data_IF_059620153290
#
_entry.id   IF_059620153290
#
_cell.length_a   1.000
_cell.length_b   1.000
_cell.length_c   1.000
_cell.angle_alpha   90.00
_cell.angle_beta   90.00
_cell.angle_gamma   90.00
#
_symmetry.space_group_name_H-M   'P 1'
#
loop_
_entity.id
_entity.type
_entity.pdbx_description
1 polymer ?
#
# COMPACT_ATOMS: atom_id res chain seq x y z
N UNK A 1 28.61 -11.73 -18.55
CA UNK A 1 28.49 -10.47 -18.84
C UNK A 1 29.50 -9.37 -19.03
N UNK A 2 29.57 -8.30 -19.54
CA UNK A 2 30.63 -7.42 -19.79
C UNK A 2 30.99 -7.13 -18.68
N UNK A 3 30.15 -6.05 -17.89
CA UNK A 3 30.54 -5.38 -16.47
C UNK A 3 30.58 -6.11 -15.32
N UNK A 4 30.66 -7.09 -15.55
CA UNK A 4 30.93 -8.35 -14.05
C UNK A 4 29.47 -8.13 -13.04
N UNK A 5 29.56 -8.63 -11.91
CA UNK A 5 28.50 -8.53 -10.80
C UNK A 5 28.52 -6.99 -10.85
N UNK A 6 27.05 -6.95 -9.97
CA UNK A 6 26.88 -5.22 -9.76
C UNK A 6 27.08 -5.20 -8.17
N UNK A 7 27.55 -5.80 -7.45
CA UNK A 7 28.66 -5.86 -6.46
C UNK A 7 29.91 -4.93 -6.81
N UNK A 8 30.68 -5.28 -7.85
CA UNK A 8 31.71 -4.85 -8.15
C UNK A 8 31.69 -3.45 -9.36
N UNK A 9 30.35 -3.33 -9.54
CA UNK A 9 30.17 -1.82 -10.40
C UNK A 9 29.91 -0.71 -8.96
N UNK A 10 29.21 -1.81 -7.86
CA UNK A 10 28.36 -0.54 -7.02
C UNK A 10 29.92 0.03 -6.06
N UNK A 11 30.96 -1.21 -5.60
CA UNK A 11 32.21 -0.78 -4.87
C UNK A 11 32.97 -0.10 -6.05
N UNK A 12 32.75 0.68 -7.10
CA UNK A 12 33.48 1.45 -7.61
C UNK A 12 33.09 2.71 -8.37
N UNK A 13 33.75 3.67 -7.30
CA UNK A 13 33.12 4.96 -6.98
C UNK A 13 32.89 5.93 -8.39
N UNK A 14 33.86 5.10 -9.60
CA UNK A 14 33.36 5.96 -10.97
C UNK A 14 32.03 5.25 -11.53
N UNK A 15 31.97 3.69 -11.68
CA UNK A 15 31.22 3.15 -12.46
C UNK A 15 29.63 3.57 -11.58
N UNK A 16 30.03 3.33 -9.71
CA UNK A 16 28.94 3.56 -9.40
C UNK A 16 27.64 5.06 -9.46
N UNK A 17 28.46 5.92 -9.76
CA UNK A 17 27.80 6.89 -10.79
C UNK A 17 27.47 7.17 -12.06
N UNK A 18 27.89 6.28 -12.51
CA UNK A 18 27.57 6.00 -13.91
C UNK A 18 26.26 5.59 -13.65
N UNK A 19 25.74 4.31 -12.41
CA UNK A 19 24.61 3.92 -11.93
C UNK A 19 23.94 4.86 -11.75
N UNK A 20 22.83 6.45 -12.54
CA UNK A 20 22.03 6.97 -11.35
C UNK A 20 20.90 6.26 -11.26
N UNK A 21 19.50 7.21 -10.62
CA UNK A 21 18.64 6.61 -9.56
C UNK A 21 17.91 6.03 -10.53
N UNK A 22 17.57 6.42 -12.09
CA UNK A 22 16.91 5.78 -13.33
C UNK A 22 17.50 4.27 -13.38
N UNK A 23 18.68 4.10 -13.26
CA UNK A 23 19.46 3.36 -14.18
C UNK A 23 19.29 1.68 -12.82
N UNK A 24 19.25 2.39 -11.68
CA UNK A 24 19.18 1.69 -10.50
C UNK A 24 17.61 0.99 -10.25
N UNK A 25 17.29 1.89 -10.56
CA UNK A 25 15.32 1.79 -10.29
C UNK A 25 15.26 0.53 -11.50
N UNK A 26 15.41 0.60 -12.70
CA UNK A 26 15.77 -0.41 -13.72
C UNK A 26 16.26 -1.90 -13.27
N UNK A 27 17.45 -1.66 -12.81
CA UNK A 27 17.68 -2.79 -12.20
C UNK A 27 17.35 -3.25 -11.09
N UNK A 28 16.61 -2.88 -10.35
CA UNK A 28 16.13 -3.42 -9.66
C UNK A 28 14.33 -3.91 -9.84
N UNK A 29 13.80 -3.16 -11.68
CA UNK A 29 12.74 -3.97 -11.74
C UNK A 29 12.65 -4.95 -12.52
N UNK A 30 14.47 -5.34 -13.00
CA UNK A 30 14.45 -5.96 -13.94
C UNK A 30 14.84 -7.32 -12.87
N UNK A 31 15.32 -7.55 -12.00
CA UNK A 31 16.14 -8.65 -10.91
C UNK A 31 14.43 -8.62 -10.19
N UNK A 32 13.22 -7.71 -10.03
CA UNK A 32 11.78 -8.26 -9.66
C UNK A 32 11.00 -9.10 -10.43
N UNK A 33 10.98 -8.49 -12.02
CA UNK A 33 10.45 -9.24 -12.91
C UNK A 33 11.08 -11.05 -13.31
N UNK A 34 12.29 -10.84 -12.84
CA UNK A 34 13.28 -12.45 -13.62
C UNK A 34 12.74 -13.27 -12.18
N UNK A 35 12.79 -12.62 -10.49
CA UNK A 35 11.78 -13.28 -9.69
C UNK A 35 10.66 -13.71 -9.18
N UNK A 36 9.60 -12.66 -10.59
CA UNK A 36 8.11 -12.75 -10.45
C UNK A 36 8.47 -14.08 -11.77
N UNK A 37 9.11 -14.32 -12.47
CA UNK A 37 8.81 -15.25 -13.59
C UNK A 37 9.68 -16.74 -13.23
N UNK A 38 10.85 -17.13 -12.05
CA UNK A 38 11.04 -18.12 -11.79
C UNK A 38 9.90 -18.83 -10.94
N UNK A 39 9.22 -17.42 -9.84
CA UNK A 39 8.11 -17.94 -8.77
C UNK A 39 6.96 -18.44 -9.18
N UNK A 40 6.38 -17.76 -10.20
CA UNK A 40 5.09 -17.98 -10.54
C UNK A 40 4.46 -18.03 -12.06
N UNK A 41 5.81 -18.07 -13.26
CA UNK A 41 5.69 -18.40 -14.40
C UNK A 41 6.36 -19.70 -14.68
N UNK A 42 7.45 -20.52 -14.22
CA UNK A 42 8.06 -21.68 -14.43
C UNK A 42 7.37 -22.11 -13.60
N UNK A 43 6.98 -23.59 -14.27
CA UNK A 43 6.80 -25.01 -13.97
C UNK A 43 7.40 -26.35 -13.60
N UNK A 44 8.09 -27.05 -13.07
CA UNK A 44 7.45 -26.34 -11.85
C UNK A 44 8.19 -25.71 -11.40
N UNK A 45 7.66 -25.01 -9.61
CA UNK A 45 8.36 -23.44 -9.40
C UNK A 45 9.58 -23.61 -9.65
N UNK A 46 10.55 -22.72 -9.61
CA UNK A 46 12.27 -22.13 -9.26
C UNK A 46 12.19 -21.43 -8.14
N UNK A 47 13.22 -21.42 -7.15
CA UNK A 47 13.41 -21.15 -5.87
C UNK A 47 14.93 -20.92 -6.15
N UNK A 48 15.78 -19.55 -6.17
CA UNK A 48 16.86 -19.36 -5.87
C UNK A 48 17.64 -19.49 -4.91
N UNK A 49 17.25 -19.18 -3.83
CA UNK A 49 18.03 -19.27 -2.48
C UNK A 49 19.17 -18.56 -2.39
N UNK A 50 19.81 -17.82 -3.30
CA UNK A 50 21.25 -17.01 -3.35
C UNK A 50 21.24 -15.95 -3.89
N UNK A 51 20.10 -15.25 -3.42
CA UNK A 51 19.71 -13.44 -3.83
C UNK A 51 21.12 -12.93 -3.90
N UNK A 52 21.92 -12.32 -4.16
CA UNK A 52 22.88 -11.42 -3.86
C UNK A 52 23.40 -10.81 -5.41
N UNK A 53 24.02 -9.19 -4.42
CA UNK A 53 24.71 -8.74 -5.27
C UNK A 53 25.76 -8.88 -6.28
N UNK A 54 26.38 -10.09 -5.93
CA UNK A 54 27.53 -10.88 -6.20
C UNK A 54 26.60 -11.50 -7.38
N UNK A 55 25.77 -11.93 -7.42
CA UNK A 55 24.87 -13.16 -8.32
C UNK A 55 23.82 -12.18 -9.08
N UNK A 56 24.12 -11.04 -9.28
CA UNK A 56 23.78 -10.17 -10.56
C UNK A 56 24.49 -9.49 -11.09
N UNK A 57 24.37 -9.82 -13.00
CA UNK A 57 25.46 -9.51 -13.67
C UNK A 57 24.90 -8.27 -14.59
N UNK A 58 25.69 -7.70 -15.01
CA UNK A 58 25.19 -6.24 -15.72
C UNK A 58 25.89 -6.56 -16.88
N UNK A 59 24.89 -6.12 -18.04
CA UNK A 59 25.61 -6.16 -19.62
C UNK A 59 25.90 -4.88 -19.85
N UNK A 60 26.64 -4.51 -20.97
CA UNK A 60 27.04 -2.93 -21.46
C UNK A 60 26.27 -2.46 -21.38
N UNK A 61 24.62 -2.14 -21.30
CA UNK A 61 23.45 -1.98 -21.57
C UNK A 61 23.35 -1.32 -20.13
N UNK A 62 24.28 -2.26 -18.88
CA UNK A 62 23.92 -1.84 -17.38
C UNK A 62 22.19 -2.93 -17.50
N UNK A 63 21.77 -3.38 -18.54
CA UNK A 63 20.81 -4.10 -17.88
C UNK A 63 21.19 -5.62 -16.95
N UNK A 64 20.31 -5.66 -15.81
CA UNK A 64 20.54 -6.66 -14.90
C UNK A 64 19.86 -8.11 -14.90
N UNK A 65 20.59 -9.12 -14.95
CA UNK A 65 20.73 -10.59 -15.43
C UNK A 65 21.04 -11.40 -13.67
N UNK A 66 19.99 -11.93 -13.03
CA UNK A 66 19.71 -13.17 -12.32
C UNK A 66 21.02 -14.05 -12.70
N UNK A 67 21.56 -14.65 -12.07
CA UNK A 67 23.31 -15.49 -12.38
C UNK A 67 22.95 -16.34 -11.17
N UNK A 68 23.75 -17.70 -11.35
CA UNK A 68 24.53 -18.56 -10.43
C UNK A 68 22.95 -19.53 -9.51
N UNK A 69 22.90 -20.05 -10.50
CA UNK A 69 21.43 -20.92 -10.20
C UNK A 69 21.75 -22.11 -9.47
N UNK A 70 23.32 -22.76 -9.19
CA UNK A 70 23.76 -23.78 -8.22
C UNK A 70 23.15 -24.55 -6.99
N UNK A 71 22.73 -23.30 -6.27
CA UNK A 71 21.83 -24.38 -4.71
C UNK A 71 20.17 -24.17 -5.86
N UNK A 72 19.44 -23.57 -6.43
CA UNK A 72 18.03 -23.41 -6.94
C UNK A 72 17.55 -24.80 -6.64
N UNK A 73 16.53 -24.89 -6.58
CA UNK A 73 15.13 -26.04 -6.04
C UNK A 73 14.18 -25.78 -6.79
N UNK A 74 13.81 -27.16 -7.26
CA UNK A 74 12.36 -27.09 -8.31
C UNK A 74 11.49 -27.50 -7.01
N UNK A 75 10.49 -26.69 -6.54
CA UNK A 75 9.47 -27.62 -6.22
C UNK A 75 8.31 -28.31 -6.92
N UNK A 76 8.25 -29.21 -6.77
CA UNK A 76 7.23 -30.00 -7.44
C UNK A 76 5.61 -29.70 -6.57
N UNK A 77 4.86 -29.31 -7.79
CA UNK A 77 3.44 -28.92 -7.35
C UNK A 77 2.76 -29.70 -5.81
N UNK A 78 3.06 -31.07 -5.76
CA UNK A 78 2.56 -32.13 -4.86
C UNK A 78 3.55 -32.43 -3.59
N UNK A 79 4.31 -31.58 -3.34
CA UNK A 79 5.05 -31.92 -2.25
C UNK A 79 4.65 -31.25 -0.81
N UNK A 80 3.59 -31.69 -0.30
CA UNK A 80 3.57 -31.05 0.96
C UNK A 80 4.18 -31.91 1.96
N UNK A 81 5.39 -31.55 2.30
CA UNK A 81 6.65 -31.88 3.31
C UNK A 81 7.96 -30.93 3.26
N UNK A 82 8.45 -30.77 4.59
CA UNK A 82 9.89 -29.80 4.98
C UNK A 82 10.24 -31.44 4.39
N UNK A 83 11.68 -31.14 4.18
CA UNK A 83 13.22 -31.66 4.36
C UNK A 83 14.44 -31.08 3.94
N UNK A 84 15.54 -31.17 4.76
CA UNK A 84 16.31 -30.87 5.39
C UNK A 84 17.05 -30.04 4.76
N UNK A 85 17.12 -29.18 6.64
CA UNK A 85 18.23 -27.81 6.80
C UNK A 85 19.44 -27.69 6.02
N UNK A 86 19.96 -26.51 5.26
CA UNK A 86 20.93 -25.88 5.20
C UNK A 86 20.66 -24.54 5.66
N UNK A 87 21.31 -24.20 7.25
CA UNK A 87 21.66 -22.32 7.14
C UNK A 87 20.97 -22.36 8.72
N UNK A 88 21.18 -21.55 9.35
CA UNK A 88 21.07 -21.18 10.77
C UNK A 88 19.89 -20.56 11.29
N UNK A 89 18.97 -20.82 12.23
CA UNK A 89 17.70 -20.23 12.97
C UNK A 89 16.68 -19.45 12.01
N UNK A 90 15.42 -19.61 11.63
CA UNK A 90 14.25 -18.39 11.38
C UNK A 90 13.26 -18.75 10.21
N UNK A 91 13.22 -20.31 9.95
CA UNK A 91 12.63 -20.62 9.06
C UNK A 91 11.44 -20.30 8.23
N UNK A 92 10.92 -20.04 6.90
CA UNK A 92 9.95 -19.80 5.50
C UNK A 92 9.55 -18.46 5.78
N UNK A 93 9.64 -17.65 4.93
CA UNK A 93 10.36 -17.77 3.30
C UNK A 93 11.78 -17.03 2.77
N UNK A 94 12.38 -17.68 3.06
CA UNK A 94 14.42 -16.87 2.37
C UNK A 94 14.38 -16.05 1.30
N UNK A 95 13.50 -16.68 0.07
CA UNK A 95 13.92 -15.88 -0.60
C UNK A 95 13.44 -14.64 -1.62
N UNK A 96 12.78 -13.91 -0.10
CA UNK A 96 12.52 -12.45 -0.25
C UNK A 96 13.52 -11.69 0.85
N UNK A 97 13.82 -12.19 2.07
CA UNK A 97 14.86 -11.82 3.04
C UNK A 97 16.03 -11.21 2.09
N UNK A 98 16.73 -11.89 1.37
CA UNK A 98 18.09 -11.61 0.80
C UNK A 98 18.05 -10.72 -0.94
N UNK A 99 16.59 -11.00 -1.59
CA UNK A 99 16.27 -9.79 -2.60
C UNK A 99 16.07 -8.64 -1.55
N UNK A 100 15.97 -8.22 -0.67
CA UNK A 100 15.90 -7.01 -0.12
C UNK A 100 17.06 -6.30 0.55
N UNK A 101 17.85 -7.17 0.63
CA UNK A 101 19.11 -6.67 0.88
C UNK A 101 19.85 -6.05 -0.25
N UNK A 102 19.68 -6.61 -1.33
CA UNK A 102 19.98 -6.42 -2.60
C UNK A 102 19.43 -4.98 -2.91
N UNK A 103 18.44 -5.00 -2.83
CA UNK A 103 17.85 -3.40 -3.39
C UNK A 103 17.92 -2.00 -2.37
N UNK A 104 18.32 -2.87 -0.98
CA UNK A 104 18.54 -2.18 -0.24
C UNK A 104 20.64 -1.70 -0.42
N UNK A 105 21.10 -2.63 -1.05
CA UNK A 105 22.48 -2.10 -0.99
C UNK A 105 22.63 -1.37 -2.46
N UNK A 106 21.37 -1.44 -3.36
CA UNK A 106 21.81 -0.46 -4.47
C UNK A 106 21.34 0.56 -4.27
N UNK A 107 20.02 0.97 -3.47
CA UNK A 107 19.64 2.22 -3.07
C UNK A 107 20.75 3.04 -2.66
N UNK A 108 21.60 2.59 -0.90
CA UNK A 108 22.81 2.94 -0.52
C UNK A 108 23.88 3.01 -1.04
N UNK A 109 24.04 1.83 -2.46
CA UNK A 109 25.75 2.26 -3.40
C UNK A 109 26.53 1.29 -2.26
N UNK A 110 26.39 0.85 -1.27
CA UNK A 110 27.55 -0.19 -0.02
C UNK A 110 26.79 -1.31 0.81
N UNK A 111 27.34 -2.04 0.42
CA UNK A 111 27.10 -3.41 1.79
C UNK A 111 26.15 -2.86 3.26
N UNK A 112 24.63 -3.44 2.95
CA UNK A 112 24.03 -2.91 4.12
C UNK A 112 24.34 -3.54 5.90
N UNK A 113 25.56 -4.54 5.26
CA UNK A 113 25.52 -5.58 6.91
C UNK A 113 24.52 -4.46 8.26
N UNK A 114 25.68 -3.63 8.78
CA UNK A 114 25.18 -2.80 9.73
C UNK A 114 23.80 -1.94 10.13
N UNK A 115 23.77 -1.78 9.20
CA UNK A 115 22.58 -0.68 8.74
C UNK A 115 21.06 -1.59 8.67
N UNK A 116 20.99 -3.17 8.17
CA UNK A 116 20.00 -3.62 8.26
C UNK A 116 19.35 -4.02 9.77
N UNK A 117 20.35 -4.37 10.78
CA UNK A 117 19.89 -4.56 11.93
C UNK A 117 19.39 -3.23 12.13
N UNK A 118 20.16 -1.93 12.27
CA UNK A 118 19.40 -0.86 12.49
C UNK A 118 18.03 -0.41 12.26
N UNK A 119 17.78 -0.51 10.72
CA UNK A 119 16.47 -0.40 10.02
C UNK A 119 15.48 -1.45 10.36
N UNK A 120 15.87 -2.82 10.77
CA UNK A 120 14.97 -3.26 11.40
C UNK A 120 14.42 -3.61 12.86
N UNK A 121 15.69 -2.58 13.77
CA UNK A 121 15.49 -2.55 14.91
C UNK A 121 14.41 -0.71 15.21
N UNK A 122 14.17 -0.74 16.12
CA UNK A 122 13.31 0.42 16.54
C UNK A 122 13.73 1.75 16.44
N UNK A 123 15.63 1.70 15.92
CA UNK A 123 16.06 2.95 15.86
C UNK A 123 15.79 3.63 14.47
N UNK A 124 14.86 2.89 13.74
CA UNK A 124 14.72 3.77 12.17
C UNK A 124 13.88 4.43 11.93
N UNK A 125 13.23 4.30 13.51
CA UNK A 125 12.13 5.50 13.65
C UNK A 125 12.57 7.22 13.32
N UNK A 126 13.94 7.48 13.54
CA UNK A 126 13.94 8.88 12.95
C UNK A 126 15.28 9.15 11.55
N UNK A 127 15.23 8.41 10.70
CA UNK A 127 15.92 8.45 9.92
C UNK A 127 15.52 8.80 8.69
N UNK A 128 16.05 9.64 7.81
CA UNK A 128 15.66 10.51 7.33
C UNK A 128 15.88 9.66 6.12
N UNK A 129 14.99 9.89 4.31
CA UNK A 129 15.25 8.98 3.25
C UNK A 129 16.60 9.72 2.73
N UNK A 130 16.97 10.49 2.51
CA UNK A 130 18.27 11.09 2.31
C UNK A 130 19.36 10.47 2.84
N UNK A 131 19.01 9.94 3.98
CA UNK A 131 20.60 9.41 5.15
C UNK A 131 21.14 7.78 4.98
N UNK A 132 19.53 7.50 3.67
CA UNK A 132 20.29 6.31 3.51
C UNK A 132 20.44 5.89 1.86
N UNK A 133 20.22 6.89 1.11
CA UNK A 133 20.40 6.97 -0.10
C UNK A 133 21.66 7.24 -0.33
N UNK A 134 22.57 6.68 -1.09
CA UNK A 134 23.94 6.46 -1.86
C UNK A 134 24.27 7.79 -2.51
N UNK A 135 25.19 8.76 -1.16
CA UNK A 135 25.47 9.89 -1.32
C UNK A 135 26.13 10.56 -2.66
N UNK A 136 26.92 9.52 -3.19
CA UNK A 136 27.67 9.98 -4.03
C UNK A 136 26.71 10.06 -5.54
N UNK A 137 25.25 10.38 -5.27
CA UNK A 137 24.37 10.83 -6.30
C UNK A 137 23.53 11.82 -5.77
N UNK A 138 22.81 13.05 -6.77
CA UNK A 138 23.20 13.95 -6.64
C UNK A 138 21.80 14.49 -5.67
N UNK A 139 21.23 14.72 -4.81
CA UNK A 139 20.08 14.94 -4.27
C UNK A 139 18.76 15.81 -5.14
N UNK A 140 19.02 16.22 -6.31
CA UNK A 140 18.00 17.17 -7.37
C UNK A 140 18.15 15.79 -8.22
N UNK A 141 16.65 14.88 -7.91
CA UNK A 141 16.54 13.68 -8.43
C UNK A 141 14.55 14.38 -8.81
N UNK A 142 14.66 14.04 -10.21
CA UNK A 142 13.58 14.43 -11.14
C UNK A 142 12.49 13.91 -10.49
N UNK A 143 11.44 14.44 -10.17
CA UNK A 143 10.40 14.28 -9.08
C UNK A 143 9.60 13.06 -9.62
N UNK A 144 9.50 12.37 -10.88
CA UNK A 144 9.00 11.07 -11.25
C UNK A 144 10.37 9.77 -11.09
N UNK A 145 11.61 10.43 -11.08
CA UNK A 145 12.29 9.18 -10.07
C UNK A 145 12.17 9.15 -8.60
N UNK A 146 12.25 10.70 -8.35
CA UNK A 146 12.26 10.56 -6.79
C UNK A 146 11.19 9.67 -5.98
N UNK A 147 9.76 9.40 -6.99
CA UNK A 147 8.54 8.74 -6.78
C UNK A 147 8.85 7.56 -6.91
N UNK A 148 9.85 7.07 -7.75
CA UNK A 148 10.26 5.40 -8.24
C UNK A 148 11.24 5.03 -6.91
N UNK A 149 12.02 5.69 -6.27
CA UNK A 149 12.58 5.69 -5.44
C UNK A 149 11.99 5.45 -4.08
N UNK A 150 11.05 6.36 -3.76
CA UNK A 150 9.75 6.14 -2.90
C UNK A 150 9.61 5.02 -2.79
N UNK A 151 9.41 4.62 -3.94
CA UNK A 151 7.94 3.09 -4.24
C UNK A 151 9.42 1.78 -3.72
N UNK A 152 10.49 1.58 -4.54
CA UNK A 152 11.52 1.01 -4.40
C UNK A 152 11.65 0.75 -2.69
N UNK A 153 11.95 1.72 -1.85
CA UNK A 153 12.17 1.52 -0.85
C UNK A 153 10.97 1.18 0.24
N UNK A 154 9.95 1.88 -0.01
CA UNK A 154 8.12 1.18 0.00
C UNK A 154 8.36 -0.23 0.16
N UNK A 155 8.56 -0.76 -1.10
CA UNK A 155 8.87 -2.12 -1.49
C UNK A 155 9.86 -2.84 -0.73
N UNK A 156 10.69 -2.38 -0.32
CA UNK A 156 11.99 -2.77 0.34
C UNK A 156 12.02 -3.33 1.77
N UNK A 157 11.31 -2.56 2.82
CA UNK A 157 10.59 -2.23 3.85
C UNK A 157 9.39 -3.02 4.21
N UNK A 158 8.64 -3.40 2.99
CA UNK A 158 7.62 -4.37 2.99
C UNK A 158 8.15 -5.73 3.00
N UNK A 159 9.00 -6.28 2.25
CA UNK A 159 9.23 -7.33 2.14
C UNK A 159 10.55 -7.71 3.15
N UNK A 160 10.62 -6.60 4.40
CA UNK A 160 11.64 -7.14 5.28
C UNK A 160 10.87 -6.87 6.40
N UNK A 161 9.65 -7.13 6.50
CA UNK A 161 8.09 -7.77 7.51
C UNK A 161 8.86 -8.72 8.14
N UNK A 162 9.19 -9.22 9.53
CA UNK A 162 9.51 -10.45 10.14
C UNK A 162 8.07 -11.30 10.19
N UNK A 163 7.04 -11.12 9.47
CA UNK A 163 5.98 -11.89 9.51
C UNK A 163 5.62 -12.52 7.78
N UNK A 164 6.39 -13.78 7.69
CA UNK A 164 6.48 -14.05 6.62
C UNK A 164 5.06 -14.03 5.48
N UNK A 165 4.05 -14.26 6.03
CA UNK A 165 3.15 -13.87 5.63
C UNK A 165 2.23 -12.76 5.30
N UNK A 166 3.25 -11.57 5.74
CA UNK A 166 3.22 -10.34 5.34
C UNK A 166 3.97 -9.17 4.50
N UNK A 167 4.55 -10.51 3.82
CA UNK A 167 5.52 -9.95 2.84
C UNK A 167 4.57 -10.27 1.39
N UNK A 168 4.99 -9.07 0.56
CA UNK A 168 4.62 -9.27 -0.92
C UNK A 168 5.02 -10.08 -1.82
N UNK A 169 4.45 -10.55 -2.75
CA UNK A 169 4.91 -12.22 -3.11
C UNK A 169 5.52 -11.13 -4.66
N UNK A 170 6.84 -12.07 -5.21
CA UNK A 170 7.63 -11.38 -6.85
C UNK A 170 6.65 -10.94 -7.49
N UNK A 171 5.44 -11.94 -7.97
CA UNK A 171 4.58 -11.04 -9.06
C UNK A 171 3.66 -9.82 -8.56
N UNK A 172 3.74 -9.06 -6.69
CA UNK A 172 2.93 -8.46 -6.70
C UNK A 172 3.73 -7.16 -6.51
N UNK A 173 5.42 -7.60 -6.25
CA UNK A 173 6.61 -6.27 -6.32
C UNK A 173 6.63 -6.15 -7.74
N UNK A 174 6.50 -6.84 -8.74
CA UNK A 174 6.90 -6.64 -10.18
C UNK A 174 5.84 -5.94 -10.94
N UNK A 175 4.49 -5.82 -10.38
CA UNK A 175 3.52 -5.51 -10.72
C UNK A 175 3.51 -3.96 -10.28
N UNK A 176 3.77 -3.80 -9.24
CA UNK A 176 3.48 -2.20 -8.53
C UNK A 176 4.76 -1.41 -9.20
N UNK A 177 5.44 -1.82 -10.09
CA UNK A 177 6.29 -1.13 -10.19
C UNK A 177 5.30 -0.91 -11.95
N UNK A 178 4.84 -1.36 -12.77
CA UNK A 178 3.61 -0.76 -13.49
C UNK A 178 2.77 0.00 -13.48
N UNK A 179 2.08 -0.06 -11.87
CA UNK A 179 1.42 1.17 -11.73
C UNK A 179 1.65 2.30 -11.21
N UNK A 180 2.04 3.75 -12.38
CA UNK A 180 3.06 4.50 -12.05
C UNK A 180 1.11 5.89 -11.20
N UNK A 181 1.39 5.46 -9.44
CA UNK A 181 1.13 5.91 -8.92
C UNK A 181 1.68 6.44 -7.48
N UNK A 182 2.05 7.44 -7.24
CA UNK A 182 2.43 8.31 -6.12
C UNK A 182 1.67 9.91 -6.04
N UNK A 183 1.26 10.43 -5.72
CA UNK A 183 1.45 12.10 -5.60
C UNK A 183 2.54 12.41 -4.30
N UNK A 184 3.36 12.56 -4.47
CA UNK A 184 3.83 13.11 -3.04
C UNK A 184 4.09 14.45 -2.90
N UNK A 185 3.42 13.76 -1.25
CA UNK A 185 2.47 15.03 -0.78
C UNK A 185 3.70 15.86 0.25
N UNK A 186 4.85 15.69 0.13
CA UNK A 186 5.77 16.52 1.04
C UNK A 186 7.26 16.33 -0.60
N UNK A 187 8.11 17.15 0.14
CA UNK A 187 9.28 17.05 -0.62
C UNK A 187 9.56 16.02 -0.42
N UNK A 188 10.82 15.60 -1.50
CA UNK A 188 12.00 13.99 -1.09
C UNK A 188 13.12 14.21 -0.19
N UNK A 189 13.19 15.03 -0.09
CA UNK A 189 14.45 15.23 1.27
C UNK A 189 13.48 15.71 2.80
N UNK A 190 12.49 15.08 2.90
CA UNK A 190 11.26 15.58 3.75
C UNK A 190 10.57 14.12 3.99
N UNK A 191 11.06 13.30 3.44
CA UNK A 191 10.13 11.72 3.71
C UNK A 191 11.17 11.34 4.75
N UNK A 192 10.24 10.69 5.66
CA UNK A 192 11.01 10.03 7.00
C UNK A 192 10.83 8.91 6.60
N UNK A 193 11.13 7.51 7.21
CA UNK A 193 11.52 6.22 6.97
C UNK A 193 9.93 5.83 7.89
N UNK A 194 9.96 6.34 8.90
CA UNK A 194 8.48 6.01 9.45
C UNK A 194 7.37 5.45 9.00
N UNK A 195 7.04 6.10 7.61
CA UNK A 195 6.04 6.37 6.54
C UNK A 195 5.62 5.00 6.39
N UNK A 196 7.42 3.82 6.67
CA UNK A 196 7.31 2.42 5.73
C UNK A 196 7.74 1.76 6.41
N UNK A 197 7.50 1.50 7.66
CA UNK A 197 8.32 0.61 8.65
C UNK A 197 7.52 0.19 10.24
N UNK A 198 6.69 0.83 10.28
CA UNK A 198 5.09 0.77 11.45
C UNK A 198 4.19 0.29 10.85
N UNK A 199 4.45 -1.22 10.26
CA UNK A 199 3.54 -2.51 10.45
C UNK A 199 3.72 -3.20 12.09
N UNK A 200 3.89 -2.63 13.26
CA UNK A 200 3.32 -2.93 13.82
C UNK A 200 2.25 -4.23 14.16
N UNK A 201 2.02 -5.56 14.55
CA UNK A 201 1.07 -5.88 14.37
C UNK A 201 0.06 -5.51 15.91
N UNK A 202 -0.87 -4.91 15.46
CA UNK A 202 -0.87 -4.25 17.18
C UNK A 202 -2.63 -3.52 16.98
N UNK A 203 -3.62 -4.00 16.31
CA UNK A 203 -4.98 -4.04 16.99
C UNK A 203 -5.63 -5.16 16.05
N UNK A 204 -6.58 -5.88 16.62
CA UNK A 204 -7.53 -6.53 15.60
C UNK A 204 -8.49 -5.27 14.58
N UNK A 205 -8.55 -4.19 15.11
CA UNK A 205 -9.19 -3.25 14.79
C UNK A 205 -8.75 -2.86 13.15
N UNK A 206 -7.24 -2.78 13.10
CA UNK A 206 -6.60 -2.09 11.76
C UNK A 206 -7.01 -3.14 10.81
N UNK A 207 -6.88 -4.52 10.97
CA UNK A 207 -7.01 -5.36 9.86
C UNK A 207 -8.61 -5.40 9.60
N UNK A 208 -9.33 -5.24 10.86
CA UNK A 208 -11.07 -5.12 10.25
C UNK A 208 -11.29 -3.99 9.93
N UNK A 209 -10.93 -2.92 9.70
CA UNK A 209 -10.74 -1.66 8.79
C UNK A 209 -10.88 -2.08 7.62
N UNK A 210 -9.49 -2.75 7.03
CA UNK A 210 -8.88 -2.96 5.46
C UNK A 210 -9.92 -4.13 5.12
N UNK A 211 -10.61 -5.02 5.89
CA UNK A 211 -11.56 -5.98 5.36
C UNK A 211 -12.62 -5.41 4.81
N UNK A 212 -13.36 -4.49 5.98
CA UNK A 212 -14.25 -4.24 5.47
C UNK A 212 -14.73 -3.03 4.54
N UNK A 213 -13.38 -2.25 4.16
CA UNK A 213 -13.66 -1.61 3.22
C UNK A 213 -13.69 -2.28 1.85
N UNK A 214 -12.59 -3.60 1.33
CA UNK A 214 -12.76 -4.56 0.28
C UNK A 214 -14.02 -5.32 0.32
N UNK A 215 -14.76 -5.70 1.58
CA UNK A 215 -16.41 -5.87 1.44
C UNK A 215 -16.93 -5.05 0.80
N UNK A 216 -16.83 -3.96 0.54
CA UNK A 216 -17.89 -2.75 -0.11
C UNK A 216 -17.63 -2.63 -1.62
N UNK A 217 -16.61 -3.31 -2.19
CA UNK A 217 -16.12 -3.36 -3.81
C UNK A 217 -15.85 -2.06 -4.11
N UNK A 218 -15.65 -0.79 -3.08
CA UNK A 218 -16.17 0.36 -3.88
C UNK A 218 -14.59 0.67 -4.15
N UNK A 219 -13.40 0.33 -3.74
CA UNK A 219 -11.92 0.36 -4.23
C UNK A 219 -11.61 -1.13 -5.42
N UNK A 220 -12.48 -1.56 -6.03
CA UNK A 220 -12.24 -2.67 -6.71
C UNK A 220 -11.06 -2.99 -7.32
N UNK A 221 -9.96 -1.91 -7.55
CA UNK A 221 -8.80 -2.29 -7.76
C UNK A 221 -7.63 -2.87 -6.59
N UNK A 222 -7.95 -2.75 -5.01
CA UNK A 222 -7.78 -3.56 -4.58
C UNK A 222 -8.16 -4.98 -3.96
N UNK A 223 -7.76 -5.62 -4.80
CA UNK A 223 -8.41 -7.12 -4.81
C UNK A 223 -7.53 -7.67 -4.35
N UNK A 224 -7.29 -8.13 -2.91
CA UNK A 224 -6.56 -9.16 -1.85
C UNK A 224 -4.94 -7.83 -1.54
N UNK A 225 -5.20 -7.34 -1.28
CA UNK A 225 -3.63 -6.47 -0.48
C UNK A 225 -3.87 -6.58 1.10
N UNK A 226 -3.21 -7.00 1.89
CA UNK A 226 -2.31 -6.51 2.87
C UNK A 226 -1.51 -5.01 3.12
N UNK A 227 -1.79 -4.23 2.60
CA UNK A 227 -1.64 -2.82 2.47
C UNK A 227 -3.09 -2.32 3.49
N UNK A 228 -2.40 -1.61 4.03
CA UNK A 228 -2.88 -0.26 5.17
C UNK A 228 -3.72 0.63 4.11
N UNK A 229 -5.28 0.49 4.22
CA UNK A 229 -6.13 1.17 3.60
C UNK A 229 -6.02 2.37 3.37
N UNK A 230 -5.39 3.24 4.91
CA UNK A 230 -4.82 4.58 4.25
C UNK A 230 -3.66 4.88 3.23
N UNK A 231 -3.37 4.15 2.60
CA UNK A 231 -2.83 4.25 1.21
C UNK A 231 -3.71 4.68 0.21
N UNK A 232 -4.86 4.04 0.12
CA UNK A 232 -6.30 4.19 -0.59
C UNK A 232 -6.45 5.45 -1.29
N UNK A 233 -6.87 5.64 -2.39
CA UNK A 233 -6.95 6.58 -2.89
C UNK A 233 -8.90 7.29 -1.99
N UNK A 234 -9.03 8.53 -1.43
CA UNK A 234 -9.59 8.98 -0.33
C UNK A 234 -9.66 8.41 1.14
N UNK A 235 -8.46 7.68 1.26
CA UNK A 235 -8.68 7.34 2.56
C UNK A 235 -7.38 8.34 3.51
N UNK A 236 -7.37 8.70 4.67
CA UNK A 236 -6.73 9.63 5.88
C UNK A 236 -7.08 8.71 7.01
N UNK A 237 -6.05 8.44 7.68
CA UNK A 237 -5.62 8.21 9.12
C UNK A 237 -5.29 8.55 9.38
N UNK A 238 -5.49 8.49 10.97
CA UNK A 238 -4.41 9.05 12.42
C UNK A 238 -2.99 8.53 12.21
N UNK A 239 -2.15 8.85 13.54
CA UNK A 239 -0.97 8.48 13.07
C UNK A 239 -0.88 7.00 13.73
N UNK A 240 -1.47 6.08 14.33
CA UNK A 240 -2.18 4.73 14.47
C UNK A 240 -2.76 4.33 13.68
N UNK A 241 -2.40 4.78 12.17
CA UNK A 241 -3.33 4.19 10.99
C UNK A 241 -4.34 3.45 11.23
N UNK A 242 -5.39 3.88 11.66
CA UNK A 242 -6.51 3.87 12.26
C UNK A 242 -7.61 4.85 10.79
N UNK A 243 -8.75 4.27 10.36
CA UNK A 243 -9.14 5.62 9.28
C UNK A 243 -10.04 6.23 10.05
N UNK A 244 -9.84 7.56 9.89
CA UNK A 244 -10.35 8.68 10.48
C UNK A 244 -11.29 9.66 9.34
N UNK A 245 -11.36 9.43 8.16
CA UNK A 245 -11.96 10.05 6.94
C UNK A 245 -12.04 9.41 5.86
N UNK A 246 -12.89 9.32 5.02
CA UNK A 246 -13.03 8.77 4.06
C UNK A 246 -14.17 9.73 2.72
N UNK A 247 -13.00 9.67 1.63
CA UNK A 247 -14.08 10.95 0.79
C UNK A 247 -13.47 10.18 -0.16
N UNK A 248 -14.83 9.83 -1.31
CA UNK A 248 -14.55 9.32 -2.33
C UNK A 248 -15.78 10.49 -3.11
N UNK A 249 -15.47 10.46 -4.70
CA UNK A 249 -16.49 11.39 -5.47
C UNK A 249 -16.55 10.97 -6.67
N UNK A 250 -17.34 10.54 -7.91
CA UNK A 250 -17.44 10.49 -8.85
C UNK A 250 -16.14 11.18 -9.76
N UNK A 251 -15.59 11.49 -10.11
CA UNK A 251 -14.33 12.08 -10.62
C UNK A 251 -13.09 11.19 -10.61
N UNK A 252 -12.83 10.47 -9.54
CA UNK A 252 -12.02 9.96 -8.42
C UNK A 252 -12.07 8.04 -8.99
N UNK A 253 -13.39 7.89 -9.41
CA UNK A 253 -14.15 6.62 -9.62
C UNK A 253 -13.88 6.67 -11.50
N UNK A 254 -14.12 7.43 -11.95
CA UNK A 254 -14.24 7.91 -13.70
C UNK A 254 -12.72 7.69 -13.86
N UNK A 255 -11.34 8.50 -13.62
CA UNK A 255 -9.96 8.28 -13.49
C UNK A 255 -9.62 7.00 -13.27
N UNK A 256 -10.78 5.75 -12.65
CA UNK A 256 -10.34 4.25 -12.55
C UNK A 256 -10.82 3.12 -13.16
N UNK A 257 -11.59 4.26 -14.44
CA UNK A 257 -12.69 2.62 -14.98
C UNK A 257 -13.73 2.18 -14.31
N UNK A 258 -14.11 2.79 -12.93
CA UNK A 258 -14.98 1.90 -12.72
C UNK A 258 -16.65 2.28 -12.71
N UNK A 259 -16.57 3.26 -13.32
CA UNK A 259 -17.89 3.88 -13.48
C UNK A 259 -19.41 2.97 -13.92
N UNK A 260 -18.61 1.70 -14.17
CA UNK A 260 -19.50 1.01 -15.27
C UNK A 260 -19.70 -0.54 -14.56
N UNK A 261 -18.95 -1.17 -13.35
CA UNK A 261 -18.77 -2.56 -12.89
C UNK A 261 -19.29 -2.56 -11.29
N UNK A 262 -19.33 -1.72 -10.35
CA UNK A 262 -19.75 -2.32 -9.40
C UNK A 262 -21.53 -1.39 -8.95
N UNK A 263 -22.53 -2.08 -8.61
CA UNK A 263 -23.38 -1.40 -8.29
C UNK A 263 -22.75 -1.15 -6.80
N UNK A 264 -22.80 0.00 -6.26
CA UNK A 264 -22.29 0.87 -4.85
C UNK A 264 -23.66 1.47 -4.16
N UNK A 265 -23.74 -0.73 -3.16
CA UNK A 265 -24.77 -0.53 -2.25
C UNK A 265 -23.95 0.18 -0.91
N UNK A 266 -24.86 0.59 0.05
CA UNK A 266 -24.93 1.37 1.21
C UNK A 266 -24.88 0.13 2.18
N UNK A 267 -25.51 -0.93 2.14
CA UNK A 267 -25.28 -2.01 2.56
C UNK A 267 -24.40 -2.91 3.39
N UNK A 268 -23.53 -2.39 2.05
CA UNK A 268 -22.02 -3.08 2.15
C UNK A 268 -21.16 -2.61 3.33
N UNK A 269 -21.64 -1.08 3.74
CA UNK A 269 -20.87 -0.48 4.66
C UNK A 269 -20.98 -0.90 6.07
N UNK A 270 -19.77 -1.38 6.91
CA UNK A 270 -19.62 -2.18 7.98
C UNK A 270 -19.13 -0.94 8.88
N UNK A 271 -19.89 0.01 9.29
CA UNK A 271 -19.71 1.15 10.71
C UNK A 271 -18.96 1.04 11.56
N UNK A 272 -19.65 -0.48 12.16
CA UNK A 272 -18.65 -0.97 13.33
C UNK A 272 -17.10 -0.88 12.97
N UNK A 273 -16.99 -1.61 11.76
CA UNK A 273 -14.99 -1.20 12.00
C UNK A 273 -14.36 -0.12 11.92
N UNK A 274 -15.04 1.16 12.09
CA UNK A 274 -14.74 2.01 11.97
C UNK A 274 -14.97 3.07 13.14
N UNK A 275 -14.27 2.89 14.51
CA UNK A 275 -14.27 3.49 15.80
C UNK A 275 -14.04 4.60 15.83
N UNK A 276 -13.07 5.21 14.95
CA UNK A 276 -12.52 6.63 14.84
C UNK A 276 -12.84 7.46 13.91
N UNK A 277 -13.64 7.19 12.98
CA UNK A 277 -14.00 7.81 11.80
C UNK A 277 -14.54 9.24 12.16
N UNK A 278 -13.96 10.04 11.58
CA UNK A 278 -14.40 10.94 12.17
C UNK A 278 -15.48 12.64 10.53
N UNK A 279 -14.58 11.93 9.42
CA UNK A 279 -15.15 12.45 8.40
C UNK A 279 -15.44 11.40 7.38
N UNK A 280 -17.09 11.33 6.94
CA UNK A 280 -17.66 10.25 6.14
C UNK A 280 -18.41 11.07 4.98
N UNK A 281 -17.47 11.52 3.52
CA UNK A 281 -18.22 11.37 2.49
C UNK A 281 -18.02 10.71 1.08
N UNK A 282 -19.08 10.71 0.44
CA UNK A 282 -19.73 9.55 -0.66
C UNK A 282 -20.22 10.61 -1.26
N UNK A 283 -19.46 11.45 -2.31
CA UNK A 283 -20.59 12.77 -3.19
C UNK A 283 -20.35 12.10 -4.62
N UNK A 284 -21.63 11.96 -4.87
CA UNK A 284 -22.05 11.70 -6.71
C UNK A 284 -21.51 10.33 -7.05
N UNK A 285 -21.49 9.34 -6.14
CA UNK A 285 -20.73 7.97 -6.40
C UNK A 285 -21.85 6.74 -6.86
N UNK A 286 -22.79 7.24 -6.79
CA UNK A 286 -24.30 6.72 -7.34
C UNK A 286 -24.62 5.53 -6.18
N UNK A 287 -24.28 5.71 -5.49
CA UNK A 287 -24.69 5.10 -3.98
C UNK A 287 -26.02 4.56 -4.03
N UNK A 288 -26.25 3.59 -3.87
CA UNK A 288 -27.53 2.89 -3.65
C UNK A 288 -28.02 2.40 -2.82
N UNK A 289 -29.57 2.32 -2.07
CA UNK A 289 -30.39 1.75 -0.95
C UNK A 289 -29.99 2.53 0.39
N UNK A 290 -31.09 2.07 1.22
CA UNK A 290 -31.17 2.78 2.34
C UNK A 290 -29.56 3.63 3.15
N UNK A 291 -30.11 4.41 4.00
CA UNK A 291 -28.96 4.76 5.03
C UNK A 291 -28.98 3.50 6.61
N UNK A 292 -27.67 2.72 6.58
CA UNK A 292 -28.00 1.66 7.33
C UNK A 292 -27.94 2.34 9.01
N UNK A 293 -29.09 1.56 10.14
CA UNK A 293 -28.63 2.18 11.42
C UNK A 293 -27.52 2.04 12.00
N UNK A 294 -26.92 1.24 11.52
CA UNK A 294 -25.44 0.86 12.48
C UNK A 294 -24.88 1.93 12.37
N UNK A 295 -25.27 2.65 11.23
CA UNK A 295 -24.24 4.73 11.46
C UNK A 295 -24.11 5.25 12.86
N UNK A 296 -25.25 5.20 13.36
CA UNK A 296 -25.61 5.47 15.08
C UNK A 296 -24.36 4.71 15.80
N UNK A 297 -23.35 4.29 15.54
CA UNK A 297 -22.32 3.25 16.24
C UNK A 297 -21.19 4.11 16.15
N UNK A 298 -20.87 5.21 14.80
CA UNK A 298 -19.56 5.93 14.96
C UNK A 298 -19.77 7.42 15.28
N UNK A 299 -19.59 7.37 17.07
CA UNK A 299 -20.02 8.41 17.89
C UNK A 299 -19.07 9.47 17.71
N UNK A 300 -17.58 9.65 16.86
CA UNK A 300 -16.56 10.43 16.48
C UNK A 300 -17.00 11.12 15.48
N UNK A 301 -18.29 10.97 14.41
CA UNK A 301 -18.44 11.50 13.54
C UNK A 301 -19.10 12.77 13.55
N UNK A 302 -18.12 13.64 12.96
CA UNK A 302 -18.82 15.50 12.73
C UNK A 302 -18.99 15.60 11.63
N UNK A 303 -18.74 15.04 10.12
CA UNK A 303 -19.20 15.32 9.11
C UNK A 303 -19.66 14.15 8.54
N UNK A 304 -20.91 14.07 7.64
CA UNK A 304 -21.09 13.45 7.17
C UNK A 304 -22.26 14.00 5.93
N UNK A 305 -21.85 13.53 4.67
CA UNK A 305 -21.78 14.11 3.51
C UNK A 305 -22.10 12.84 1.99
N UNK A 306 -23.53 12.46 1.68
CA UNK A 306 -24.10 11.51 1.18
C UNK A 306 -24.71 12.34 0.12
N UNK A 307 -24.40 13.48 -0.23
CA UNK A 307 -25.26 14.21 -0.94
C UNK A 307 -25.05 13.75 -2.76
N UNK A 308 -26.32 13.99 -3.65
CA UNK A 308 -25.70 13.61 -5.07
C UNK A 308 -25.64 11.91 -5.20
N UNK A 309 -26.57 11.35 -4.34
CA UNK A 309 -26.47 9.67 -4.69
C UNK A 309 -28.18 9.66 -5.21
N UNK A 310 -28.36 7.92 -5.13
CA UNK A 310 -29.41 7.34 -5.01
C UNK A 310 -29.77 6.65 -4.03
N UNK A 311 -29.44 7.51 -2.76
CA UNK A 311 -30.08 6.59 -1.55
C UNK A 311 -32.08 6.77 -1.37
N UNK A 312 -32.10 5.98 -1.03
CA UNK A 312 -33.04 5.30 -0.53
C UNK A 312 -34.39 5.47 0.72
N UNK A 313 -35.41 5.57 1.17
CA UNK A 313 -35.83 5.07 2.25
C UNK A 313 -36.00 6.07 3.55
N UNK A 314 -36.29 5.46 5.21
CA UNK A 314 -36.63 6.93 5.84
C UNK A 314 -34.75 7.14 6.04
N UNK A 315 -34.59 8.07 7.08
CA UNK A 315 -33.73 8.15 7.99
C UNK A 315 -33.70 7.83 9.36
N UNK A 316 -32.60 6.96 9.89
CA UNK A 316 -32.61 5.84 10.77
C UNK A 316 -32.19 7.17 12.08
N UNK A 317 -33.40 6.54 12.78
CA UNK A 317 -33.19 7.49 14.05
C UNK A 317 -32.21 7.13 15.25
N UNK A 318 -31.21 6.62 14.81
CA UNK A 318 -30.08 6.05 15.56
C UNK A 318 -29.24 6.86 14.64
N UNK A 319 -29.44 8.06 13.86
CA UNK A 319 -28.21 9.05 13.35
C UNK A 319 -28.22 10.75 14.46
N UNK A 320 -29.31 10.30 15.65
CA UNK A 320 -29.52 11.18 16.74
C UNK A 320 -28.55 10.71 17.82
N UNK A 321 -28.04 10.03 17.37
CA UNK A 321 -26.74 9.16 18.33
C UNK A 321 -25.33 9.63 18.10
N UNK A 322 -25.21 10.62 16.84
CA UNK A 322 -24.09 11.45 16.38
C UNK A 322 -24.17 12.69 17.52
N UNK A 323 -23.92 12.80 18.37
CA UNK A 323 -24.27 13.84 19.44
C UNK A 323 -22.56 15.10 18.94
N UNK A 324 -21.55 14.30 18.28
CA UNK A 324 -20.73 15.50 17.59
C UNK A 324 -20.67 15.91 16.19
N UNK A 325 -21.74 15.55 15.41
CA UNK A 325 -22.23 15.76 14.12
C UNK A 325 -22.56 16.94 14.25
N UNK A 326 -21.48 17.83 13.18
CA UNK A 326 -21.74 19.14 13.24
C UNK A 326 -22.20 19.58 11.77
N UNK A 327 -21.91 18.74 10.44
CA UNK A 327 -22.66 18.86 9.38
C UNK A 327 -23.04 17.40 8.70
N UNK A 328 -24.53 17.43 8.22
CA UNK A 328 -25.20 16.36 7.82
C UNK A 328 -25.89 16.74 6.21
N UNK A 329 -25.39 16.52 5.14
CA UNK A 329 -25.63 16.48 4.08
C UNK A 329 -25.99 15.29 3.46
N UNK A 330 -27.42 14.86 3.11
CA UNK A 330 -28.02 14.11 2.29
C UNK A 330 -29.17 14.35 1.15
N UNK A 331 -28.49 15.94 0.33
CA UNK A 331 -29.83 16.27 -0.17
C UNK A 331 -28.75 15.57 -1.81
N UNK A 332 -30.16 15.85 -2.82
CA UNK A 332 -29.77 15.41 -3.90
C UNK A 332 -30.41 13.67 -3.78
N UNK A 333 -31.08 13.07 -3.03
CA UNK A 333 -31.38 11.51 -3.13
C UNK A 333 -32.46 11.34 -3.19
N UNK A 334 -33.34 10.05 -2.58
CA UNK A 334 -34.51 9.78 -3.27
C UNK A 334 -35.45 9.43 -2.07
N UNK A 335 -34.94 9.85 -0.32
CA UNK A 335 -35.05 9.79 0.74
C UNK A 335 -36.56 10.05 0.67
N UNK A 336 -37.35 9.35 1.56
CA UNK A 336 -38.74 9.63 2.04
C UNK A 336 -38.96 9.79 3.71
N UNK A 337 -40.41 10.08 3.82
CA UNK A 337 -40.35 9.77 5.27
C UNK A 337 -39.73 11.50 5.82
N UNK A 338 -40.79 11.60 7.61
CA UNK A 338 -40.24 13.11 7.88
C UNK A 338 -38.58 13.10 8.54
N UNK A 339 -37.99 14.08 9.01
CA UNK A 339 -37.08 14.39 9.73
C UNK A 339 -37.24 14.11 11.16
N UNK A 340 -36.39 12.91 11.34
CA UNK A 340 -36.57 12.79 13.05
C UNK A 340 -36.86 13.98 14.03
N UNK A 341 -37.39 14.17 14.76
CA UNK A 341 -37.24 15.44 15.61
C UNK A 341 -36.14 15.08 16.63
N UNK A 342 -35.56 14.04 16.73
CA UNK A 342 -34.01 13.94 17.29
C UNK A 342 -32.99 13.84 17.11
N UNK A 343 -33.26 14.70 15.58
CA UNK A 343 -32.08 15.38 15.00
C UNK A 343 -32.27 16.85 14.14
N UNK A 344 -33.34 17.45 14.78
CA UNK A 344 -33.44 18.84 15.35
C UNK A 344 -32.33 19.89 16.22
N UNK A 345 -31.29 19.18 16.56
CA UNK A 345 -30.19 19.72 17.47
C UNK A 345 -29.08 19.32 16.41
N UNK A 346 -28.90 19.06 15.47
CA UNK A 346 -27.92 19.47 14.51
C UNK A 346 -27.47 20.62 14.22
N UNK A 347 -26.08 20.68 14.67
CA UNK A 347 -25.83 22.41 14.20
C UNK A 347 -25.87 22.99 12.41
N UNK A 348 -26.14 22.07 12.01
CA UNK A 348 -26.03 22.29 9.91
C UNK A 348 -26.77 20.84 9.59
N UNK A 349 -27.78 21.34 9.31
CA UNK A 349 -28.64 20.25 8.55
C UNK A 349 -29.13 20.52 6.89
N UNK A 350 -28.26 20.28 5.77
CA UNK A 350 -28.98 19.69 4.43
C UNK A 350 -29.54 18.85 4.03
N UNK A 351 -30.79 19.30 3.89
CA UNK A 351 -31.99 18.03 3.51
C UNK A 351 -33.01 18.72 2.25
N UNK A 352 -32.86 17.86 1.21
CA UNK A 352 -33.46 17.97 -0.03
C UNK A 352 -34.83 17.28 0.79
N UNK A 353 -36.20 17.30 1.17
CA UNK A 353 -37.49 16.31 0.57
C UNK A 353 -37.65 16.57 -1.36
N UNK A 354 -37.56 17.42 -1.71
CA UNK A 354 -38.18 17.51 -2.63
C UNK A 354 -37.09 17.52 -4.23
N UNK A 355 -36.79 16.64 -4.60
CA UNK A 355 -36.39 16.56 -6.17
C UNK A 355 -37.31 16.99 -6.75
N UNK A 356 -36.86 18.52 -7.08
CA UNK A 356 -37.83 19.46 -8.31
C UNK A 356 -36.85 19.57 -9.31
#
# INVERSE_FOLDING_TARGET
MEKGSLFIVLSNDVEARELNWKKRVNIIKEVAHALSYLHHNCIPTIVHRDMTTNNILLNLELQAFVANFGITRILSPNSSNLTILAGTYGYIAPELAYTMVVVLEIIMGRHSGELISSIASSYARDMMLKDVLDPRLSPHINQNIAKSVVVVVMLALACLRSNPKSRPTMKHVSQEFLVRRLPLSKPFYAISMQHTTDAKPQSSSLAQESKALNQTHWWGYHRETILSPCTWDGIVCNDGGSVIQINLNKTALHLHGQAYLSSFNFSYFNFSSFPNLVRFKLVEVGLRGAIPPEIGGVSNLTHLNLSRNFLSGELPLSLAKLTQLEKLDISFNQMSGPIPLELGNLRSLWYDPFNS
#
